data_IF_886335132754
#
_entry.id   IF_886335132754
#
_cell.length_a   1.000
_cell.length_b   1.000
_cell.length_c   1.000
_cell.angle_alpha   90.00
_cell.angle_beta   90.00
_cell.angle_gamma   90.00
#
_symmetry.space_group_name_H-M   'P 1'
#
loop_
_entity.id
_entity.type
_entity.pdbx_description
1 polymer ?
#
# COMPACT_ATOMS: atom_id res chain seq x y z
N UNK A 1 -17.35 15.73 33.83
CA UNK A 1 -17.20 15.16 32.87
C UNK A 1 -16.91 15.57 31.39
N UNK A 2 -15.94 16.46 30.57
CA UNK A 2 -15.83 16.58 29.73
C UNK A 2 -15.03 15.41 28.62
N UNK A 3 -15.82 15.09 27.76
CA UNK A 3 -15.38 14.12 26.36
C UNK A 3 -14.27 14.98 25.73
N UNK A 4 -13.28 14.19 25.60
CA UNK A 4 -12.28 14.89 25.06
C UNK A 4 -12.14 13.75 23.93
N UNK A 5 -12.60 14.24 22.51
CA UNK A 5 -12.76 13.78 21.36
C UNK A 5 -11.15 14.05 20.88
N UNK A 6 -10.93 12.52 20.74
CA UNK A 6 -9.78 12.11 20.49
C UNK A 6 -9.38 12.56 18.79
N UNK A 7 -9.12 14.18 18.36
CA UNK A 7 -8.51 14.49 17.13
C UNK A 7 -7.92 13.23 16.23
N UNK A 8 -8.31 12.67 14.84
CA UNK A 8 -7.31 11.54 14.31
C UNK A 8 -6.42 12.65 13.85
N UNK A 9 -5.11 12.52 13.94
CA UNK A 9 -4.37 13.32 13.07
C UNK A 9 -4.29 12.78 11.68
N UNK A 10 -4.23 13.48 10.56
CA UNK A 10 -4.34 12.97 8.79
C UNK A 10 -3.01 12.60 8.77
N UNK A 11 -3.37 11.10 8.23
CA UNK A 11 -2.22 10.47 7.82
C UNK A 11 -1.22 11.04 6.82
N UNK A 12 -1.97 11.91 6.43
CA UNK A 12 -0.83 13.10 4.89
C UNK A 12 -0.16 14.01 5.65
N UNK A 13 -0.39 14.28 6.88
CA UNK A 13 0.95 15.03 7.75
C UNK A 13 1.93 14.38 8.07
N UNK A 14 2.17 13.47 8.20
CA UNK A 14 3.20 12.52 8.74
C UNK A 14 4.50 12.53 7.82
N UNK A 15 4.21 12.77 6.03
CA UNK A 15 4.74 12.93 4.95
C UNK A 15 5.22 14.20 4.38
N UNK A 16 5.08 14.97 4.79
CA UNK A 16 5.08 16.53 4.73
C UNK A 16 6.52 17.14 4.32
N UNK A 17 6.87 16.30 4.22
CA UNK A 17 8.76 16.87 4.35
C UNK A 17 9.71 16.05 3.47
N UNK A 18 9.56 14.96 3.01
CA UNK A 18 10.48 13.96 2.01
C UNK A 18 9.48 14.46 0.76
N UNK A 19 10.31 14.60 -0.48
CA UNK A 19 10.07 14.28 -1.63
C UNK A 19 9.43 13.10 -2.25
N UNK A 20 8.35 12.73 -2.64
CA UNK A 20 8.25 12.02 -2.46
C UNK A 20 9.27 10.99 -3.66
N UNK A 21 9.61 9.65 -3.43
CA UNK A 21 10.05 8.85 -4.45
C UNK A 21 9.10 8.76 -5.98
N UNK A 22 10.13 9.83 -7.30
CA UNK A 22 9.34 9.35 -8.19
C UNK A 22 9.14 7.74 -8.53
N UNK A 23 7.41 7.58 -9.02
CA UNK A 23 7.17 6.33 -9.24
C UNK A 23 7.69 5.56 -10.53
N UNK A 24 8.52 4.31 -10.73
CA UNK A 24 9.18 3.88 -11.74
C UNK A 24 7.82 4.23 -12.59
N UNK A 25 8.34 4.07 -14.06
CA UNK A 25 7.45 4.42 -15.61
C UNK A 25 6.61 2.99 -15.24
N UNK A 26 7.19 2.35 -15.17
CA UNK A 26 6.31 0.86 -15.34
C UNK A 26 4.97 0.79 -14.09
N UNK A 27 4.78 1.49 -13.54
CA UNK A 27 4.27 1.68 -12.04
C UNK A 27 3.06 2.83 -12.05
N UNK A 28 3.76 3.24 -13.36
CA UNK A 28 2.76 4.76 -13.25
C UNK A 28 1.19 3.95 -13.69
N UNK A 29 -0.17 4.27 -13.49
CA UNK A 29 -1.10 3.64 -13.69
C UNK A 29 -1.52 5.29 -14.83
N UNK A 30 -1.01 6.34 -14.48
CA UNK A 30 -1.70 7.86 -15.47
C UNK A 30 -2.66 8.13 -14.27
N UNK A 31 -3.08 7.65 -13.34
CA UNK A 31 -4.05 8.32 -12.20
C UNK A 31 -3.61 8.96 -11.08
N UNK A 32 -3.32 10.41 -10.89
CA UNK A 32 -2.37 11.24 -10.22
C UNK A 32 -2.83 10.83 -8.67
N UNK A 33 -3.91 10.60 -8.60
CA UNK A 33 -4.05 10.08 -6.87
C UNK A 33 -3.83 8.71 -6.65
N UNK A 34 -3.72 7.90 -7.75
CA UNK A 34 -3.33 6.24 -7.35
C UNK A 34 -1.89 6.28 -7.56
N UNK A 35 -1.45 7.15 -8.15
CA UNK A 35 0.20 7.06 -8.51
C UNK A 35 0.56 7.91 -7.16
N UNK A 36 -0.19 9.02 -6.43
CA UNK A 36 1.05 9.55 -5.49
C UNK A 36 0.82 8.34 -4.23
N UNK A 37 -0.48 7.69 -4.61
CA UNK A 37 -0.92 6.17 -3.21
C UNK A 37 0.32 5.31 -3.35
N UNK A 38 0.52 4.75 -4.69
CA UNK A 38 2.00 3.95 -5.00
C UNK A 38 3.29 4.22 -4.62
N UNK A 39 3.28 5.70 -4.74
CA UNK A 39 4.46 6.15 -4.28
C UNK A 39 5.37 6.40 -3.11
N UNK A 40 3.47 6.30 -2.36
CA UNK A 40 3.51 6.49 -0.62
C UNK A 40 4.13 5.11 -0.01
N UNK A 41 3.34 4.10 -0.76
CA UNK A 41 3.58 2.95 -0.43
C UNK A 41 5.15 2.01 -0.68
N UNK A 42 5.57 2.35 -2.03
CA UNK A 42 7.10 2.14 -2.31
C UNK A 42 7.95 2.90 -1.27
N UNK A 43 7.61 4.14 -0.77
CA UNK A 43 8.37 4.55 0.39
C UNK A 43 8.18 4.05 1.63
N UNK A 44 7.30 3.82 1.90
CA UNK A 44 6.58 2.79 3.29
C UNK A 44 7.83 1.90 2.89
N UNK A 45 7.54 1.04 1.92
CA UNK A 45 8.29 -0.54 1.85
C UNK A 45 9.96 -0.13 1.81
N UNK A 46 10.61 1.13 0.63
CA UNK A 46 11.75 1.38 1.26
C UNK A 46 12.39 1.74 2.39
N UNK A 47 11.47 1.93 3.31
CA UNK A 47 11.89 2.72 5.03
C UNK A 47 12.03 1.01 5.89
N UNK A 48 11.08 -0.11 5.66
CA UNK A 48 11.09 -1.21 6.37
C UNK A 48 12.77 -1.53 6.40
N UNK A 49 13.67 -1.31 4.78
CA UNK A 49 14.71 -1.46 4.70
C UNK A 49 15.80 -0.80 5.97
N UNK A 50 15.67 -0.01 6.41
CA UNK A 50 16.03 1.23 6.89
C UNK A 50 15.93 1.23 8.28
N UNK A 51 14.74 0.21 8.88
CA UNK A 51 14.83 -0.84 10.42
C UNK A 51 16.04 -1.10 11.12
N UNK A 52 16.89 -1.59 10.34
CA UNK A 52 18.25 -2.69 10.46
C UNK A 52 18.88 -2.28 9.90
N UNK A 53 20.25 -1.77 10.57
CA UNK A 53 21.31 -1.29 10.10
C UNK A 53 21.84 -2.48 9.01
N UNK A 54 22.11 -3.42 9.22
CA UNK A 54 22.34 -4.36 7.76
C UNK A 54 21.14 -5.29 7.37
N UNK A 55 20.76 -5.20 6.89
CA UNK A 55 19.58 -6.24 6.33
C UNK A 55 20.17 -7.51 5.37
N UNK A 56 21.13 -7.18 4.59
CA UNK A 56 21.32 -7.77 3.49
C UNK A 56 22.38 -8.73 3.95
N UNK A 57 23.01 -8.85 5.33
CA UNK A 57 24.46 -9.52 5.69
C UNK A 57 23.92 -9.97 7.12
N UNK A 58 22.93 -9.76 7.91
CA UNK A 58 22.61 -9.88 9.04
C UNK A 58 21.44 -11.55 9.14
N UNK A 59 21.60 -12.59 9.00
CA UNK A 59 20.94 -13.38 9.19
C UNK A 59 19.91 -13.62 10.58
N UNK A 60 20.27 -13.15 11.30
CA UNK A 60 19.45 -13.35 12.37
C UNK A 60 19.40 -11.74 13.47
N UNK A 61 18.87 -11.03 14.43
CA UNK A 61 19.18 -10.17 15.10
C UNK A 61 20.07 -10.52 16.65
N UNK A 62 20.66 -12.14 16.97
CA UNK A 62 21.40 -12.48 17.57
C UNK A 62 22.62 -11.56 18.43
N UNK A 63 23.27 -11.06 17.26
CA UNK A 63 24.73 -10.38 17.39
C UNK A 63 24.29 -8.63 18.08
N UNK A 64 22.82 -8.36 18.19
CA UNK A 64 22.67 -6.69 18.57
C UNK A 64 22.18 -7.02 19.73
N UNK A 65 22.33 -6.12 20.66
CA UNK A 65 22.52 -5.48 21.83
C UNK A 65 20.83 -5.59 22.22
N UNK A 66 20.33 -6.07 23.41
CA UNK A 66 18.76 -5.90 23.96
C UNK A 66 18.31 -4.97 23.25
N UNK A 67 18.63 -3.66 23.81
CA UNK A 67 18.34 -2.06 23.21
C UNK A 67 18.05 -2.17 21.99
N UNK A 68 18.97 -2.55 21.24
CA UNK A 68 19.16 -2.46 19.48
C UNK A 68 17.84 -3.13 19.03
N UNK A 69 17.58 -4.58 19.73
CA UNK A 69 16.50 -5.01 18.94
C UNK A 69 15.46 -4.77 19.50
N UNK A 70 15.42 -4.31 20.93
CA UNK A 70 13.50 -3.88 21.09
C UNK A 70 13.69 -2.61 20.37
N UNK A 71 14.41 -2.00 20.31
CA UNK A 71 14.55 -0.83 19.38
C UNK A 71 13.45 -0.74 17.79
N UNK A 72 14.80 -1.59 17.35
CA UNK A 72 14.41 -2.26 15.91
C UNK A 72 12.74 -3.42 16.00
N UNK A 73 12.04 -3.71 16.75
CA UNK A 73 11.27 -4.34 16.88
C UNK A 73 10.04 -3.60 16.95
N UNK A 74 10.64 -2.34 18.15
CA UNK A 74 9.70 -1.52 18.01
C UNK A 74 9.28 -0.45 17.15
N UNK A 75 10.04 -0.12 16.37
CA UNK A 75 10.16 0.83 15.19
C UNK A 75 9.47 0.16 14.38
N UNK A 76 9.73 -1.43 13.68
CA UNK A 76 9.07 -2.08 13.27
C UNK A 76 7.60 -2.73 13.18
N UNK A 77 6.94 -2.91 14.30
CA UNK A 77 6.02 -2.86 14.85
C UNK A 77 5.04 -1.42 14.40
N UNK A 78 5.78 -0.10 15.09
CA UNK A 78 4.74 0.92 14.60
C UNK A 78 4.45 1.23 13.26
N UNK A 79 5.99 0.73 12.04
CA UNK A 79 5.48 1.02 10.33
C UNK A 79 4.70 0.12 10.41
N UNK A 80 4.52 -1.03 10.35
CA UNK A 80 3.58 -2.04 10.20
C UNK A 80 2.07 -1.43 10.49
N UNK A 81 1.59 -0.57 11.15
CA UNK A 81 0.52 -0.09 11.81
C UNK A 81 0.60 0.60 10.98
N UNK A 82 0.93 1.73 10.12
CA UNK A 82 1.12 2.77 9.34
C UNK A 82 0.69 2.07 7.80
N UNK A 83 1.54 0.73 7.67
CA UNK A 83 1.55 1.06 6.17
C UNK A 83 0.21 0.16 6.32
N UNK A 84 -0.53 -0.78 7.07
CA UNK A 84 -1.37 -1.81 7.16
C UNK A 84 -2.61 -0.61 7.21
N UNK A 85 -2.73 0.27 7.72
CA UNK A 85 -3.85 1.26 7.73
C UNK A 85 -3.90 2.10 6.52
N UNK A 86 -2.78 2.39 5.81
CA UNK A 86 -2.59 3.00 4.74
C UNK A 86 -3.19 2.06 3.51
N UNK A 87 -2.10 0.70 3.45
CA UNK A 87 -2.82 0.16 2.61
C UNK A 87 -4.61 -0.22 2.57
N UNK A 88 -5.22 -0.43 3.73
CA UNK A 88 -6.47 -0.72 3.58
C UNK A 88 -7.22 0.59 3.08
N UNK A 89 -6.78 1.88 3.61
CA UNK A 89 -7.78 2.83 2.67
C UNK A 89 -7.27 2.93 1.21
N UNK A 90 -5.90 2.74 0.95
CA UNK A 90 -5.91 2.54 -1.07
C UNK A 90 -6.77 1.06 -1.18
N UNK A 91 -7.01 0.40 -0.67
CA UNK A 91 -7.97 -0.65 -0.85
C UNK A 91 -9.60 -0.18 -1.47
N UNK A 92 -9.97 0.50 -0.16
CA UNK A 92 -11.31 1.31 0.08
C UNK A 92 -11.56 2.05 -1.35
N UNK A 93 -10.17 3.40 -1.34
CA UNK A 93 -10.45 4.16 -2.46
C UNK A 93 -10.50 3.68 -3.66
N UNK A 94 -9.90 2.26 -4.42
CA UNK A 94 -10.05 1.52 -5.56
C UNK A 94 -11.47 1.11 -5.61
N UNK A 95 -11.95 0.49 -4.40
CA UNK A 95 -13.27 -0.54 -4.64
C UNK A 95 -14.36 0.36 -4.50
N UNK A 96 -13.98 1.73 -3.88
CA UNK A 96 -15.12 2.84 -4.32
C UNK A 96 -15.08 3.46 -6.07
N UNK A 97 -13.53 3.52 -6.81
CA UNK A 97 -14.01 3.73 -7.97
C UNK A 97 -14.18 2.86 -8.45
N UNK A 98 -13.93 1.74 -8.50
CA UNK A 98 -14.73 0.63 -9.25
C UNK A 98 -16.22 0.68 -8.96
N UNK A 99 -17.12 0.58 -7.99
CA UNK A 99 -18.36 0.61 -7.77
C UNK A 99 -18.75 1.84 -8.64
N UNK A 100 -18.07 3.23 -8.35
CA UNK A 100 -18.78 4.30 -8.75
C UNK A 100 -18.74 4.37 -10.12
N UNK A 101 -17.68 3.91 -10.47
CA UNK A 101 -17.59 3.39 -12.43
C UNK A 101 -18.07 3.01 -12.89
N UNK A 102 -18.95 2.22 -12.17
CA UNK A 102 -20.01 0.95 -12.46
C UNK A 102 -19.37 -0.54 -13.40
N UNK A 103 -18.33 -0.31 -13.02
CA UNK A 103 -17.52 -1.22 -13.55
C UNK A 103 -17.89 -2.78 -12.89
N UNK A 104 -18.17 -2.76 -11.43
CA UNK A 104 -18.57 -3.78 -11.14
C UNK A 104 -19.91 -4.40 -11.66
N UNK A 105 -20.52 -3.71 -12.28
CA UNK A 105 -21.92 -3.87 -12.97
C UNK A 105 -21.40 -4.09 -14.04
N UNK A 106 -20.62 -4.04 -15.07
CA UNK A 106 -20.57 -4.45 -16.27
C UNK A 106 -19.06 -5.91 -16.57
N UNK A 107 -18.23 -5.81 -15.28
CA UNK A 107 -17.30 -6.70 -15.49
C UNK A 107 -17.00 -7.20 -13.82
N UNK A 108 -17.72 -7.95 -13.17
CA UNK A 108 -17.99 -8.34 -12.25
C UNK A 108 -16.71 -9.10 -11.61
N UNK A 109 -16.04 -10.24 -12.58
CA UNK A 109 -15.37 -10.94 -12.68
C UNK A 109 -14.18 -10.69 -12.17
N UNK A 110 -13.23 -9.32 -13.49
CA UNK A 110 -12.26 -8.49 -12.99
C UNK A 110 -12.02 -7.47 -11.82
N UNK A 111 -13.33 -6.94 -11.39
CA UNK A 111 -13.62 -6.31 -9.72
C UNK A 111 -13.58 -7.68 -8.62
N UNK A 112 -14.01 -8.38 -8.53
CA UNK A 112 -14.18 -9.86 -8.03
C UNK A 112 -12.11 -10.36 -7.51
N UNK A 113 -11.67 -10.17 -8.57
CA UNK A 113 -10.82 -10.82 -8.56
C UNK A 113 -9.53 -9.49 -8.00
N UNK A 114 -9.59 -8.68 -8.24
CA UNK A 114 -9.25 -7.26 -7.56
C UNK A 114 -9.17 -7.26 -6.01
N UNK A 115 -10.35 -7.82 -5.60
CA UNK A 115 -10.86 -7.40 -4.25
C UNK A 115 -10.13 -8.64 -3.44
N UNK A 116 -10.06 -9.94 -4.56
CA UNK A 116 -9.59 -11.05 -3.78
C UNK A 116 -8.03 -11.05 -3.57
N UNK A 117 -7.44 -10.03 -4.33
CA UNK A 117 -5.79 -10.21 -4.27
C UNK A 117 -5.66 -9.36 -3.09
N UNK A 118 -6.46 -7.93 -2.64
CA UNK A 118 -6.22 -6.98 -1.55
C UNK A 118 -6.64 -8.26 -0.56
N UNK A 119 -7.46 -9.02 -0.49
CA UNK A 119 -7.68 -9.55 0.77
C UNK A 119 -6.61 -10.38 0.70
N UNK A 120 -5.96 -11.10 -0.47
CA UNK A 120 -4.68 -12.17 -0.31
C UNK A 120 -3.74 -11.70 0.66
N UNK A 121 -3.37 -10.50 -0.25
CA UNK A 121 -1.84 -9.67 0.86
C UNK A 121 -2.23 -9.19 1.94
N UNK A 122 -3.54 -9.14 2.13
CA UNK A 122 -3.80 -8.09 3.66
C UNK A 122 -3.53 -9.79 4.43
N UNK A 123 -4.38 -10.69 4.52
CA UNK A 123 -4.15 -11.76 4.94
C UNK A 123 -2.71 -12.09 5.64
N UNK A 124 -1.77 -11.82 4.11
CA UNK A 124 -0.50 -12.74 4.21
C UNK A 124 0.37 -11.95 5.10
N UNK A 125 0.58 -10.46 5.08
CA UNK A 125 0.97 -9.87 5.82
C UNK A 125 0.68 -9.45 7.10
N UNK A 126 -0.52 -9.86 7.36
CA UNK A 126 -1.06 -10.10 9.01
C UNK A 126 -0.21 -11.48 9.32
N UNK A 127 -0.54 -12.81 8.47
CA UNK A 127 0.27 -13.96 9.15
C UNK A 127 1.88 -13.59 9.51
N UNK A 128 2.48 -12.92 8.51
CA UNK A 128 4.30 -12.14 8.76
C UNK A 128 4.04 -11.56 10.22
N UNK A 129 3.36 -10.44 10.00
CA UNK A 129 2.95 -9.45 11.47
C UNK A 129 2.55 -10.72 12.89
N UNK A 130 1.94 -11.33 12.59
CA UNK A 130 1.86 -12.36 14.11
C UNK A 130 2.79 -13.12 14.05
N UNK A 131 3.96 -13.30 13.39
CA UNK A 131 4.77 -14.32 13.01
C UNK A 131 6.06 -13.65 14.00
N UNK A 132 6.38 -12.02 14.38
CA UNK A 132 7.07 -11.42 14.73
C UNK A 132 8.02 -11.70 16.36
N UNK A 133 9.09 -11.89 15.86
CA UNK A 133 10.06 -12.39 17.02
C UNK A 133 11.02 -11.44 16.82
N UNK A 134 11.67 -11.30 18.25
CA UNK A 134 12.53 -10.13 18.45
C UNK A 134 14.28 -10.73 17.98
N UNK A 135 13.93 -11.95 17.38
CA UNK A 135 15.34 -12.93 17.29
C UNK A 135 15.03 -12.60 15.32
N UNK A 136 14.63 -12.89 15.34
CA UNK A 136 14.01 -12.75 13.61
C UNK A 136 13.52 -11.85 13.04
N UNK A 137 13.45 -10.24 13.51
CA UNK A 137 13.24 -9.19 12.98
C UNK A 137 13.65 -8.56 11.50
N UNK A 138 14.82 -8.87 11.43
CA UNK A 138 15.67 -8.99 10.03
C UNK A 138 15.14 -10.04 9.19
N UNK A 139 14.68 -11.11 9.53
CA UNK A 139 14.18 -11.88 8.33
C UNK A 139 13.11 -11.71 7.95
N UNK A 140 12.28 -11.04 8.80
CA UNK A 140 10.66 -10.41 8.60
C UNK A 140 10.46 -9.26 8.17
N UNK A 141 11.77 -8.34 8.24
CA UNK A 141 11.91 -7.10 7.11
C UNK A 141 12.41 -7.65 5.52
N UNK A 142 13.17 -8.57 5.38
CA UNK A 142 13.30 -8.73 4.17
C UNK A 142 11.78 -9.50 3.49
N UNK A 143 11.62 -10.42 4.42
CA UNK A 143 10.20 -11.31 3.99
C UNK A 143 8.99 -10.18 3.28
N UNK A 144 8.84 -9.21 3.78
CA UNK A 144 8.18 -8.12 4.11
C UNK A 144 8.31 -7.23 2.62
N UNK A 145 9.38 -6.93 2.54
CA UNK A 145 10.08 -6.64 1.52
C UNK A 145 10.02 -7.00 -0.15
N UNK A 146 10.47 -8.01 0.44
CA UNK A 146 10.10 -8.69 -1.32
C UNK A 146 8.94 -9.40 -1.51
N UNK A 147 8.28 -9.66 -0.49
CA UNK A 147 6.55 -10.02 -0.70
C UNK A 147 5.54 -8.65 -1.35
N UNK A 148 6.12 -7.33 -0.60
CA UNK A 148 5.66 -6.01 -0.61
C UNK A 148 6.01 -5.73 -2.53
N UNK A 149 7.23 -5.56 -2.43
CA UNK A 149 8.00 -4.85 -3.52
C UNK A 149 7.15 -5.89 -4.62
N UNK A 150 6.69 -7.45 -4.58
CA UNK A 150 6.56 -8.27 -5.56
C UNK A 150 4.77 -8.25 -5.89
N UNK A 151 4.38 -7.28 -4.49
CA UNK A 151 2.91 -7.54 -4.92
C UNK A 151 2.68 -6.50 -5.65
N UNK A 152 3.24 -5.61 -5.16
CA UNK A 152 2.55 -3.45 -5.76
C UNK A 152 3.03 -3.80 -7.67
N UNK A 153 4.20 -4.58 -7.82
CA UNK A 153 4.29 -4.44 -9.08
C UNK A 153 3.43 -5.50 -10.05
N UNK A 154 2.71 -6.49 -9.30
CA UNK A 154 2.00 -7.07 -10.19
C UNK A 154 0.69 -6.92 -9.91
N UNK A 155 0.30 -6.56 -8.51
CA UNK A 155 -1.41 -6.18 -8.30
C UNK A 155 -1.67 -4.54 -9.86
N UNK A 156 -0.65 -3.60 -9.39
CA UNK A 156 -0.65 -2.32 -10.71
C UNK A 156 -1.08 -2.80 -11.71
N UNK A 157 0.30 -3.84 -12.10
CA UNK A 157 -0.17 -4.38 -13.53
C UNK A 157 -1.60 -5.14 -14.16
N UNK A 158 -1.55 -5.58 -13.17
CA UNK A 158 -3.23 -7.05 -13.60
C UNK A 158 -3.93 -6.07 -13.15
N UNK A 159 -4.33 -5.45 -12.04
CA UNK A 159 -5.87 -4.50 -12.19
C UNK A 159 -5.77 -2.63 -12.23
N UNK A 160 -4.77 -2.15 -11.45
CA UNK A 160 -4.73 -0.89 -11.46
C UNK A 160 -4.60 0.04 -12.96
N UNK A 161 -3.91 -0.47 -13.73
CA UNK A 161 -3.72 0.04 -15.24
C UNK A 161 -5.16 -0.30 -15.75
N UNK A 162 -6.41 -1.85 -15.34
CA UNK A 162 -7.35 -1.58 -16.07
C UNK A 162 -8.23 -0.93 -15.67
N UNK A 163 -8.52 -0.38 -14.16
CA UNK A 163 -9.39 0.41 -13.55
C UNK A 163 -8.97 1.89 -14.13
N UNK A 164 -7.80 2.11 -14.10
CA UNK A 164 -7.65 3.44 -14.96
C UNK A 164 -7.87 4.02 -16.26
N UNK A 165 -7.89 2.90 -17.22
CA UNK A 165 -7.90 2.70 -18.46
C UNK A 165 -9.61 2.09 -18.57
N UNK A 166 -10.50 1.80 -17.69
CA UNK A 166 -11.88 1.71 -17.92
C UNK A 166 -12.74 3.22 -16.98
N UNK A 167 -11.61 3.84 -16.30
CA UNK A 167 -12.17 5.33 -15.85
C UNK A 167 -11.90 6.66 -17.06
N UNK A 168 -10.98 6.25 -17.89
CA UNK A 168 -10.81 7.12 -19.41
C UNK A 168 -12.05 6.86 -20.87
N UNK A 169 -11.91 5.24 -20.70
CA UNK A 169 -13.41 5.10 -21.61
C UNK A 169 -14.67 5.58 -21.00
N UNK A 170 -15.16 5.61 -20.05
CA UNK A 170 -16.14 6.18 -18.99
C UNK A 170 -16.31 7.44 -19.66
N UNK A 171 -15.23 8.32 -19.26
CA UNK A 171 -15.18 9.54 -18.85
C UNK A 171 -15.32 10.03 -20.23
N UNK A 172 -14.72 9.14 -21.46
CA UNK A 172 -14.90 9.82 -22.74
C UNK A 172 -16.45 9.61 -23.53
N UNK A 173 -16.83 8.42 -23.04
CA UNK A 173 -18.29 8.04 -23.14
C UNK A 173 -18.96 8.79 -22.85
N UNK A 174 -19.23 9.70 -21.26
CA UNK A 174 -19.82 10.64 -20.93
C UNK A 174 -19.55 12.10 -21.82
N UNK A 175 -18.57 12.27 -21.89
CA UNK A 175 -18.26 13.93 -22.90
C UNK A 175 -18.59 13.53 -24.10
N UNK A 176 -18.49 12.11 -24.93
CA UNK A 176 -19.01 12.24 -25.86
C UNK A 176 -20.75 12.48 -26.21
N UNK A 177 -21.44 11.81 -25.11
CA UNK A 177 -22.92 12.08 -24.95
C UNK A 177 -23.17 13.09 -24.79
N UNK A 178 -22.56 14.10 -23.79
CA UNK A 178 -23.06 15.76 -23.39
C UNK A 178 -22.49 16.43 -25.03
N UNK A 179 -21.75 15.97 -25.76
CA UNK A 179 -21.40 16.63 -27.02
C UNK A 179 -22.36 16.07 -28.71
N UNK A 180 -23.38 15.49 -28.08
CA UNK A 180 -24.33 15.06 -29.16
C UNK A 180 -25.70 15.39 -28.60
N UNK A 181 -25.91 16.10 -27.34
CA UNK A 181 -27.27 17.03 -27.35
C UNK A 181 -27.06 18.15 -27.70
N UNK A 182 -26.00 18.81 -27.67
CA UNK A 182 -26.15 20.47 -27.97
C UNK A 182 -26.08 20.30 -30.07
#
# INVERSE_FOLDING_TARGET
MADQEVQAIPIADCFAGASLPELPPELLTGHPHLDAEHGLLLSSIANLRRVCVDQLRFQHCGHCDQDRRQHCEGTLVSMLGDLLAFILEHFRTEDEIMRDSLMLLVDREVCQAHMEDHAAISGKVQEIVAALDRMTTVVLIRELDALLMRWVGNHIALHDILLVRWLERDGSSLRQATLACD
#
